data_IF_924003808049
#
_entry.id   IF_924003808049
#
_cell.length_a   1.000
_cell.length_b   1.000
_cell.length_c   1.000
_cell.angle_alpha   90.00
_cell.angle_beta   90.00
_cell.angle_gamma   90.00
#
_symmetry.space_group_name_H-M   'P 1'
#
loop_
_entity.id
_entity.type
_entity.pdbx_description
1 polymer ?
#
# COMPACT_ATOMS: atom_id res chain seq x y z
N UNK A 1 65.01 44.90 18.72
CA UNK A 1 64.32 43.88 17.77
C UNK A 1 63.64 42.73 19.11
N UNK A 2 62.29 42.98 19.33
CA UNK A 2 61.05 42.01 19.43
C UNK A 2 59.96 41.93 19.49
N UNK A 3 59.45 40.87 18.29
CA UNK A 3 58.64 41.01 17.79
C UNK A 3 57.36 39.84 18.63
N UNK A 4 56.32 40.13 18.83
CA UNK A 4 55.08 39.72 18.48
C UNK A 4 54.75 38.37 19.10
N UNK A 5 54.34 38.27 20.05
CA UNK A 5 53.76 36.49 20.61
C UNK A 5 52.52 36.55 21.45
N UNK A 6 51.76 37.60 21.09
CA UNK A 6 49.76 37.88 21.74
C UNK A 6 49.25 37.49 20.71
N UNK A 7 49.20 36.60 19.65
CA UNK A 7 47.97 36.43 19.14
C UNK A 7 47.57 34.83 18.74
N UNK A 8 47.94 34.03 19.39
CA UNK A 8 47.77 32.37 19.14
C UNK A 8 46.47 31.92 20.37
N UNK A 9 46.55 32.85 21.36
CA UNK A 9 45.60 32.29 22.33
C UNK A 9 44.07 32.35 22.66
N UNK A 10 43.86 33.34 21.79
CA UNK A 10 42.43 34.29 21.62
C UNK A 10 41.67 33.41 20.78
N UNK A 11 42.31 32.80 19.50
CA UNK A 11 41.39 32.78 18.73
C UNK A 11 41.23 30.94 18.58
N UNK A 12 41.84 29.86 19.50
CA UNK A 12 41.48 28.65 19.67
C UNK A 12 40.33 28.47 20.76
N UNK A 13 39.75 29.57 21.82
CA UNK A 13 38.97 29.94 22.61
C UNK A 13 37.58 29.93 22.23
N UNK A 14 37.89 31.28 21.05
CA UNK A 14 36.62 31.80 20.19
C UNK A 14 36.16 30.71 19.40
N UNK A 15 36.87 30.32 19.02
CA UNK A 15 36.53 28.47 18.10
C UNK A 15 35.79 27.60 18.55
N UNK A 16 36.47 27.06 19.62
CA UNK A 16 35.91 26.19 20.71
C UNK A 16 34.12 26.45 21.55
N UNK A 17 34.20 27.31 21.17
CA UNK A 17 33.16 28.32 22.02
C UNK A 17 32.16 28.82 20.67
N UNK A 18 32.33 28.98 19.31
CA UNK A 18 31.16 29.15 18.74
C UNK A 18 31.10 27.96 18.10
N UNK A 19 31.88 26.86 18.12
CA UNK A 19 31.84 25.09 17.39
C UNK A 19 30.25 24.77 18.87
N UNK A 20 30.98 24.90 20.27
CA UNK A 20 29.79 24.51 21.01
C UNK A 20 28.49 25.83 20.65
N UNK A 21 28.43 26.74 20.68
CA UNK A 21 27.50 27.44 20.13
C UNK A 21 26.60 26.57 18.50
N UNK A 22 27.06 26.27 17.92
CA UNK A 22 26.96 25.64 16.76
C UNK A 22 26.43 24.73 17.04
N UNK A 23 26.42 23.71 17.63
CA UNK A 23 25.87 22.67 17.78
C UNK A 23 24.64 22.60 18.14
N UNK A 24 24.36 23.68 19.71
CA UNK A 24 23.33 23.92 20.63
C UNK A 24 22.58 24.69 19.66
N UNK A 25 23.04 25.19 18.04
CA UNK A 25 21.76 25.89 17.45
C UNK A 25 21.75 25.16 16.53
N UNK A 26 22.13 24.11 16.20
CA UNK A 26 21.63 22.83 15.38
C UNK A 26 21.01 21.90 15.59
N UNK A 27 21.18 21.56 17.04
CA UNK A 27 19.98 20.82 18.09
C UNK A 27 19.15 21.27 18.32
N UNK A 28 18.76 22.89 18.39
CA UNK A 28 17.55 23.70 18.27
C UNK A 28 16.63 23.21 17.33
N UNK A 29 17.52 23.73 15.70
CA UNK A 29 17.21 23.63 14.98
C UNK A 29 16.35 21.82 13.97
N UNK A 30 17.13 20.83 15.09
CA UNK A 30 16.47 19.79 14.75
C UNK A 30 15.32 19.84 15.84
N UNK A 31 15.11 20.35 16.86
CA UNK A 31 14.01 20.14 17.88
C UNK A 31 12.75 20.70 17.23
N UNK A 32 12.64 22.04 16.06
CA UNK A 32 11.53 21.83 15.49
C UNK A 32 11.28 21.64 14.41
N UNK A 33 11.87 20.50 13.88
CA UNK A 33 11.72 20.04 12.61
C UNK A 33 10.29 18.65 12.35
N UNK A 34 9.80 18.77 13.90
CA UNK A 34 8.84 17.18 13.73
C UNK A 34 6.92 18.25 13.67
N UNK A 35 7.06 19.43 13.21
CA UNK A 35 5.71 19.80 13.51
C UNK A 35 4.52 18.82 12.90
N UNK A 36 4.76 18.49 11.68
CA UNK A 36 4.04 18.00 10.53
C UNK A 36 3.17 16.39 11.74
N UNK A 37 4.25 15.88 11.80
CA UNK A 37 4.45 14.51 12.48
C UNK A 37 3.69 14.31 13.72
N UNK A 38 4.03 15.52 14.56
CA UNK A 38 3.74 15.46 15.84
C UNK A 38 2.03 16.08 15.64
N UNK A 39 1.40 17.24 14.78
CA UNK A 39 0.26 16.91 14.81
C UNK A 39 -0.59 15.94 13.93
N UNK A 40 -0.04 15.34 13.31
CA UNK A 40 -0.88 14.64 12.01
C UNK A 40 -0.88 12.92 12.50
N UNK A 41 0.22 12.46 13.27
CA UNK A 41 0.77 11.68 13.54
C UNK A 41 1.33 10.47 12.24
N UNK A 42 1.78 9.47 12.74
CA UNK A 42 1.89 8.43 11.29
C UNK A 42 1.73 7.30 11.19
N UNK A 43 0.16 7.15 11.50
CA UNK A 43 -0.39 5.92 11.91
C UNK A 43 -2.04 6.48 11.60
N UNK A 44 -2.73 5.65 10.84
CA UNK A 44 -4.76 5.81 10.00
C UNK A 44 -4.85 4.67 11.11
N UNK A 45 -6.00 4.85 11.50
CA UNK A 45 -7.10 3.78 11.66
C UNK A 45 -7.98 3.49 10.30
N UNK A 46 -7.84 2.59 9.74
CA UNK A 46 -8.38 1.47 8.99
C UNK A 46 -9.79 0.86 8.91
N UNK A 47 -10.63 0.84 9.22
CA UNK A 47 -12.34 -0.11 9.17
C UNK A 47 -12.24 -0.54 7.72
N UNK A 48 -12.14 -2.68 8.07
CA UNK A 48 -12.47 -3.08 7.02
C UNK A 48 -13.65 -3.98 7.35
N UNK A 49 -14.35 -3.66 6.99
CA UNK A 49 -16.02 -4.94 6.63
C UNK A 49 -15.53 -5.78 5.70
N UNK A 50 -16.82 -6.79 5.65
CA UNK A 50 -16.94 -7.97 4.58
C UNK A 50 -18.43 -8.34 4.27
N UNK A 51 -18.74 -8.56 3.52
CA UNK A 51 -19.60 -9.70 3.17
C UNK A 51 -19.53 -10.61 2.16
N UNK A 52 -20.05 -12.24 3.01
CA UNK A 52 -19.85 -12.24 4.51
C UNK A 52 -19.27 -11.44 5.47
N UNK A 53 -19.42 -11.47 6.67
CA UNK A 53 -18.85 -11.17 7.84
C UNK A 53 -17.78 -12.19 8.54
N UNK A 54 -16.88 -11.91 9.48
CA UNK A 54 -16.17 -12.99 10.27
C UNK A 54 -14.68 -13.38 9.10
N UNK A 55 -14.56 -12.41 7.88
CA UNK A 55 -13.10 -12.52 7.07
C UNK A 55 -12.36 -11.87 7.69
N UNK A 56 -11.24 -13.00 7.74
CA UNK A 56 -9.31 -12.74 8.63
C UNK A 56 -8.57 -11.39 7.49
N UNK A 57 -8.14 -10.50 8.15
CA UNK A 57 -7.36 -9.36 7.63
C UNK A 57 -6.08 -9.63 8.03
N UNK A 58 -5.41 -10.08 6.78
CA UNK A 58 -3.97 -9.55 6.86
C UNK A 58 -3.30 -8.23 6.19
N UNK A 59 -1.79 -7.72 6.58
CA UNK A 59 -1.96 -6.63 6.66
C UNK A 59 -0.26 -6.95 6.00
N UNK A 60 -0.09 -6.99 4.89
CA UNK A 60 1.67 -7.69 4.51
C UNK A 60 2.13 -8.93 5.11
N UNK A 61 0.94 -9.97 4.60
CA UNK A 61 1.14 -11.30 5.12
C UNK A 61 1.10 -11.50 7.06
N UNK A 62 0.72 -10.15 7.91
CA UNK A 62 0.46 -10.58 9.13
C UNK A 62 -0.95 -10.61 9.72
N UNK A 63 -1.84 -11.81 10.34
CA UNK A 63 -3.10 -11.30 10.57
C UNK A 63 -2.89 -10.32 11.45
N UNK A 64 -4.56 -9.25 11.40
CA UNK A 64 -4.29 -8.08 12.34
C UNK A 64 -5.67 -8.52 12.94
N UNK A 65 -6.57 -9.06 12.61
CA UNK A 65 -7.83 -9.62 13.26
C UNK A 65 -9.06 -9.68 12.43
N UNK A 66 -10.19 -10.29 12.59
CA UNK A 66 -11.85 -11.09 11.60
C UNK A 66 -12.54 -9.83 11.29
N UNK A 67 -12.98 -9.10 10.17
CA UNK A 67 -14.33 -8.15 9.74
C UNK A 67 -15.41 -8.42 10.78
N UNK A 68 -15.93 -7.63 11.02
CA UNK A 68 -15.40 -6.24 11.50
C UNK A 68 -14.56 -5.78 12.00
N UNK A 69 -13.69 -5.00 11.59
CA UNK A 69 -12.31 -4.43 12.29
C UNK A 69 -12.23 -3.59 11.91
N UNK A 70 -11.17 -2.55 12.95
CA UNK A 70 -10.37 -1.50 13.03
C UNK A 70 -8.80 -1.86 13.01
N UNK A 71 -7.89 -1.50 12.51
CA UNK A 71 -6.60 -1.90 12.09
C UNK A 71 -5.62 -0.17 11.99
N UNK A 72 -4.81 0.11 13.18
CA UNK A 72 -3.85 0.83 13.08
C UNK A 72 -2.95 0.47 12.34
N UNK A 73 -2.59 1.04 10.64
CA UNK A 73 -1.60 0.74 9.84
C UNK A 73 -0.87 2.23 9.60
N UNK A 74 0.56 1.69 10.21
CA UNK A 74 1.54 3.27 9.88
C UNK A 74 1.36 3.38 8.41
N UNK A 75 1.42 4.47 8.62
CA UNK A 75 2.16 5.44 7.15
C UNK A 75 3.25 5.11 6.31
N UNK A 76 3.49 4.87 5.08
CA UNK A 76 4.92 4.67 4.33
C UNK A 76 4.82 4.99 3.12
N UNK A 77 5.61 5.32 2.37
CA UNK A 77 5.60 5.61 1.19
C UNK A 77 5.31 4.11 0.14
N UNK A 78 5.70 3.31 0.99
CA UNK A 78 5.98 2.02 0.58
C UNK A 78 4.28 1.28 0.74
N UNK A 79 4.05 0.78 -0.71
CA UNK A 79 2.96 -0.33 -0.40
C UNK A 79 2.45 -0.72 0.57
N UNK A 80 1.05 -1.04 0.77
CA UNK A 80 0.59 -1.60 2.06
C UNK A 80 -0.68 -2.73 1.40
N UNK A 81 0.05 -3.99 1.60
CA UNK A 81 -1.02 -5.21 1.14
C UNK A 81 -1.96 -5.45 1.94
N UNK A 82 -3.17 -5.54 1.74
CA UNK A 82 -4.18 -6.09 2.11
C UNK A 82 -4.61 -7.38 1.98
N UNK A 83 -4.85 -8.69 2.54
CA UNK A 83 -5.84 -10.06 2.17
C UNK A 83 -6.93 -10.30 3.00
N UNK A 84 -7.75 -10.29 2.33
CA UNK A 84 -9.18 -10.86 3.56
C UNK A 84 -9.39 -12.12 2.97
N UNK A 85 -9.76 -13.40 3.93
CA UNK A 85 -9.64 -14.78 3.32
C UNK A 85 -10.61 -15.11 4.60
N UNK A 86 -11.44 -16.05 3.80
CA UNK A 86 -12.39 -16.46 4.51
C UNK A 86 -12.95 -18.21 4.01
N UNK A 87 -13.30 -18.95 4.54
CA UNK A 87 -13.31 -20.03 3.95
C UNK A 87 -14.77 -20.44 3.54
N UNK A 88 -14.17 -21.37 2.01
CA UNK A 88 -15.30 -21.05 1.11
C UNK A 88 -15.48 -19.81 0.35
N UNK A 89 -14.47 -19.10 0.58
CA UNK A 89 -14.50 -17.64 -0.90
C UNK A 89 -13.13 -17.56 -1.17
N UNK A 90 -12.98 -16.55 -2.40
CA UNK A 90 -12.01 -16.44 -2.86
C UNK A 90 -10.90 -15.22 -2.01
N UNK A 91 -10.31 -15.09 -1.91
CA UNK A 91 -8.80 -14.27 -1.07
C UNK A 91 -9.14 -12.90 -1.60
N UNK A 92 -9.37 -12.52 -1.51
CA UNK A 92 -9.55 -10.94 -1.74
C UNK A 92 -8.03 -9.92 -1.42
N UNK A 93 -7.60 -9.80 -2.55
CA UNK A 93 -6.04 -8.80 -2.08
C UNK A 93 -6.83 -7.44 -2.89
N UNK A 94 -5.62 -6.25 -2.25
CA UNK A 94 -5.89 -5.18 -2.58
C UNK A 94 -4.38 -4.36 -2.34
N UNK A 95 -3.57 -3.63 -2.70
CA UNK A 95 -3.42 -2.10 -1.92
C UNK A 95 -4.21 -1.24 -1.44
N UNK A 96 -3.88 -1.02 -0.03
CA UNK A 96 -4.01 0.40 0.29
C UNK A 96 -4.09 1.63 -0.54
N UNK A 97 -4.81 2.95 -0.61
CA UNK A 97 -4.97 3.97 -1.73
C UNK A 97 -4.31 4.84 -0.83
N UNK A 98 -3.34 5.74 -1.55
CA UNK A 98 -2.76 6.84 -0.61
C UNK A 98 -3.15 8.27 -1.16
N UNK A 99 -2.99 8.90 -0.38
CA UNK A 99 -3.01 10.43 -0.54
C UNK A 99 -1.64 11.41 0.14
N UNK A 100 -1.24 12.45 -0.72
CA UNK A 100 -0.42 13.33 -0.25
C UNK A 100 -1.26 14.19 0.89
N UNK A 101 -0.56 14.19 1.80
CA UNK A 101 -0.65 15.00 3.55
C UNK A 101 -0.62 16.17 3.09
N UNK A 102 -1.10 17.02 2.95
CA UNK A 102 -1.17 18.53 2.97
C UNK A 102 -0.77 19.34 3.88
N UNK A 103 -0.59 18.60 5.37
CA UNK A 103 0.34 18.83 5.99
C UNK A 103 1.55 19.46 6.37
N UNK A 104 1.99 18.20 5.53
CA UNK A 104 3.58 18.00 4.65
C UNK A 104 4.26 19.69 4.12
N UNK A 105 2.67 19.96 3.37
CA UNK A 105 3.41 21.60 2.30
C UNK A 105 3.34 22.32 3.25
N UNK A 106 3.47 22.46 4.41
CA UNK A 106 4.06 23.85 5.28
C UNK A 106 5.55 23.52 5.98
N UNK A 107 6.29 22.56 5.40
CA UNK A 107 7.27 22.03 5.65
C UNK A 107 8.42 23.09 4.73
N UNK A 108 7.75 24.18 4.00
CA UNK A 108 8.00 24.71 2.61
C UNK A 108 9.57 25.23 3.02
N UNK A 109 9.93 25.70 4.09
CA UNK A 109 10.85 26.77 4.48
C UNK A 109 12.50 25.63 4.05
N UNK A 110 12.94 24.57 3.98
CA UNK A 110 14.08 24.02 3.35
C UNK A 110 13.88 22.33 3.08
N UNK A 111 14.35 22.21 2.25
CA UNK A 111 14.58 20.49 1.29
C UNK A 111 14.55 19.52 2.54
N UNK A 112 15.31 19.74 3.51
CA UNK A 112 15.47 18.90 4.46
C UNK A 112 14.46 18.57 5.21
N UNK A 113 13.36 18.95 5.48
CA UNK A 113 12.16 18.77 5.83
C UNK A 113 11.38 17.99 5.63
N UNK A 114 11.55 17.90 4.00
CA UNK A 114 11.07 17.26 2.95
C UNK A 114 11.27 15.41 3.02
N UNK A 115 12.70 15.07 3.33
CA UNK A 115 13.43 14.20 3.83
C UNK A 115 13.04 13.62 5.26
N UNK A 116 12.78 14.73 5.78
CA UNK A 116 12.14 14.12 7.69
C UNK A 116 10.69 13.41 7.28
N UNK A 117 10.23 14.02 6.81
CA UNK A 117 8.59 13.92 6.66
C UNK A 117 8.57 12.51 5.31
N UNK A 118 9.65 12.34 4.48
CA UNK A 118 9.48 11.16 3.74
C UNK A 118 9.80 10.05 4.71
N UNK A 119 11.24 10.09 5.48
CA UNK A 119 11.41 8.81 6.19
C UNK A 119 10.41 8.63 7.22
N UNK A 120 9.73 9.78 8.06
CA UNK A 120 8.44 9.22 9.09
C UNK A 120 7.62 8.65 8.22
N UNK A 121 7.12 8.94 7.38
CA UNK A 121 6.15 8.29 6.37
C UNK A 121 4.67 9.48 6.68
N UNK A 122 4.95 10.41 7.62
CA UNK A 122 4.11 11.56 7.22
C UNK A 122 3.80 12.64 5.98
N UNK A 123 4.50 12.11 5.01
CA UNK A 123 4.14 12.48 3.93
C UNK A 123 2.94 11.74 2.91
N UNK A 124 2.75 10.74 3.12
CA UNK A 124 1.68 9.78 2.56
C UNK A 124 0.18 9.47 3.22
N UNK A 125 -0.87 9.66 3.38
CA UNK A 125 -1.51 9.18 4.28
C UNK A 125 -2.42 8.27 3.83
N UNK A 126 -3.02 7.00 4.26
CA UNK A 126 -4.32 6.26 3.98
C UNK A 126 -5.33 7.09 3.44
N UNK A 127 -6.10 6.87 2.64
CA UNK A 127 -7.19 7.23 1.91
C UNK A 127 -7.68 6.16 0.99
N UNK A 128 -9.09 5.84 1.29
CA UNK A 128 -9.82 6.22 1.77
C UNK A 128 -9.63 4.79 3.50
N UNK A 129 -10.12 5.63 4.97
CA UNK A 129 -9.83 4.92 5.79
C UNK A 129 -11.11 4.27 6.31
N UNK A 130 -12.18 3.65 5.17
CA UNK A 130 -13.15 2.60 5.46
C UNK A 130 -13.25 2.03 4.40
N UNK A 131 -13.21 0.67 4.23
CA UNK A 131 -13.31 -0.21 3.13
C UNK A 131 -14.40 -1.36 3.44
N UNK A 132 -15.57 -1.68 2.48
CA UNK A 132 -16.74 -2.51 3.09
C UNK A 132 -16.23 -3.34 1.62
N UNK A 133 -15.73 -4.66 1.67
CA UNK A 133 -15.38 -5.71 0.54
C UNK A 133 -16.72 -7.00 0.72
N UNK A 134 -17.13 -7.09 -0.68
CA UNK A 134 -18.10 -8.13 -0.97
C UNK A 134 -16.93 -9.64 -1.25
N UNK A 135 -16.99 -10.36 -0.39
CA UNK A 135 -16.34 -11.77 -0.92
C UNK A 135 -16.94 -12.44 -1.74
N UNK A 136 -16.05 -13.01 -2.79
CA UNK A 136 -16.72 -14.30 -3.60
C UNK A 136 -16.88 -15.77 -3.15
N UNK A 137 -18.09 -16.34 -2.89
CA UNK A 137 -17.69 -18.20 -3.40
C UNK A 137 -16.94 -18.50 -3.97
N UNK A 138 -16.09 -19.53 -3.56
CA UNK A 138 -15.34 -20.19 -4.16
C UNK A 138 -16.76 -21.37 -5.25
N UNK A 139 -15.86 -21.59 -6.36
CA UNK A 139 -16.52 -22.48 -7.45
C UNK A 139 -17.72 -21.71 -7.85
N UNK A 140 -18.30 -20.73 -7.75
CA UNK A 140 -19.18 -19.68 -8.60
C UNK A 140 -19.01 -19.49 -9.68
N UNK A 141 -19.23 -19.64 -10.97
CA UNK A 141 -19.26 -19.18 -12.45
C UNK A 141 -19.07 -17.75 -12.57
N UNK A 142 -18.18 -17.45 -13.05
CA UNK A 142 -18.26 -15.51 -12.52
C UNK A 142 -18.70 -15.24 -14.21
N UNK A 143 -18.74 -15.94 -14.90
CA UNK A 143 -19.18 -14.90 -16.15
C UNK A 143 -19.77 -16.42 -17.40
N UNK A 144 -21.04 -16.60 -17.60
CA UNK A 144 -21.18 -17.84 -18.78
C UNK A 144 -21.53 -16.75 -20.07
N UNK A 145 -20.16 -16.86 -21.03
CA UNK A 145 -20.80 -16.56 -22.38
C UNK A 145 -21.52 -17.64 -23.04
N UNK A 146 -22.28 -16.92 -23.91
CA UNK A 146 -22.52 -17.84 -24.94
C UNK A 146 -21.95 -17.81 -26.69
N UNK A 147 -21.11 -19.10 -26.44
CA UNK A 147 -20.51 -19.21 -27.55
C UNK A 147 -21.24 -19.80 -28.99
N UNK A 148 -21.32 -19.46 -29.56
CA UNK A 148 -21.84 -20.42 -31.32
C UNK A 148 -20.69 -20.80 -31.56
N UNK A 149 -20.84 -22.45 -31.48
CA UNK A 149 -19.78 -23.24 -32.01
C UNK A 149 -19.85 -23.67 -33.75
N UNK A 150 -20.30 -22.85 -34.18
CA UNK A 150 -20.89 -22.38 -35.87
C UNK A 150 -19.74 -21.20 -35.98
N UNK A 151 -19.51 -20.00 -35.04
CA UNK A 151 -18.62 -19.39 -35.61
C UNK A 151 -17.10 -19.17 -35.48
N UNK A 152 -16.43 -19.29 -36.30
CA UNK A 152 -15.00 -19.66 -36.18
C UNK A 152 -14.17 -18.27 -35.59
N UNK A 153 -14.75 -17.24 -36.07
CA UNK A 153 -14.36 -15.62 -35.28
C UNK A 153 -14.67 -15.75 -33.54
N UNK A 154 -15.00 -16.21 -32.86
CA UNK A 154 -15.70 -16.39 -31.48
C UNK A 154 -14.79 -17.56 -30.95
N UNK A 155 -14.28 -18.27 -31.61
CA UNK A 155 -13.12 -19.05 -31.06
C UNK A 155 -11.72 -18.33 -31.07
N UNK A 156 -11.78 -17.39 -31.90
CA UNK A 156 -9.81 -16.99 -32.40
C UNK A 156 -10.53 -15.55 -31.50
N UNK A 157 -11.25 -15.36 -30.53
CA UNK A 157 -11.01 -13.83 -30.10
C UNK A 157 -11.47 -14.18 -28.90
N UNK A 158 -10.93 -14.71 -27.87
CA UNK A 158 -9.97 -14.18 -26.24
C UNK A 158 -9.42 -13.16 -26.42
N UNK A 159 -9.43 -12.07 -26.13
CA UNK A 159 -8.27 -11.42 -26.00
C UNK A 159 -6.78 -12.00 -25.12
N UNK A 160 -7.01 -12.70 -23.93
CA UNK A 160 -6.18 -13.00 -23.10
C UNK A 160 -5.49 -14.72 -23.73
N UNK A 161 -5.21 -15.01 -25.08
CA UNK A 161 -4.62 -15.85 -25.36
C UNK A 161 -5.16 -17.66 -25.16
N UNK A 162 -6.32 -17.64 -23.84
CA UNK A 162 -6.96 -18.88 -24.13
C UNK A 162 -6.84 -20.24 -24.87
N UNK A 163 -6.46 -21.06 -25.03
CA UNK A 163 -7.06 -22.03 -26.42
C UNK A 163 -7.78 -22.85 -26.25
N UNK A 164 -9.09 -22.55 -26.90
CA UNK A 164 -10.46 -23.36 -26.51
C UNK A 164 -9.84 -25.15 -27.63
N UNK A 165 -9.50 -25.86 -26.89
CA UNK A 165 -9.38 -27.42 -27.15
C UNK A 165 -10.70 -28.11 -26.81
N UNK A 166 -11.71 -28.35 -28.33
CA UNK A 166 -13.11 -29.43 -28.18
C UNK A 166 -12.56 -30.57 -27.86
N UNK A 167 -13.05 -31.11 -27.17
CA UNK A 167 -12.82 -32.41 -26.33
C UNK A 167 -13.48 -33.25 -26.98
N UNK A 168 -13.13 -34.09 -28.00
CA UNK A 168 -14.67 -35.43 -28.13
C UNK A 168 -14.98 -36.52 -27.30
N UNK A 169 -15.42 -35.94 -26.48
CA UNK A 169 -16.45 -36.63 -24.98
C UNK A 169 -17.65 -36.01 -25.18
N UNK A 170 -18.64 -36.40 -25.71
CA UNK A 170 -20.34 -35.77 -25.50
C UNK A 170 -20.29 -35.41 -24.48
N UNK A 171 -20.11 -34.15 -24.10
CA UNK A 171 -21.00 -32.74 -23.18
C UNK A 171 -20.01 -31.94 -22.61
N UNK A 172 -18.85 -31.82 -22.46
CA UNK A 172 -18.34 -30.58 -22.21
C UNK A 172 -17.09 -30.55 -22.96
N UNK A 173 -16.80 -28.42 -22.92
CA UNK A 173 -15.76 -28.04 -23.33
C UNK A 173 -15.14 -27.07 -22.12
N UNK A 174 -14.34 -27.42 -21.99
CA UNK A 174 -13.05 -26.85 -20.62
C UNK A 174 -12.14 -25.87 -21.24
N UNK A 175 -12.53 -24.63 -20.99
CA UNK A 175 -11.56 -23.72 -21.52
C UNK A 175 -10.53 -23.62 -19.56
N UNK A 176 -9.28 -23.81 -20.14
CA UNK A 176 -8.40 -23.74 -19.34
C UNK A 176 -7.52 -22.36 -19.96
N UNK A 177 -7.95 -21.31 -19.20
CA UNK A 177 -6.41 -20.73 -19.07
C UNK A 177 -5.73 -20.86 -18.19
N UNK A 178 -4.43 -20.86 -18.07
CA UNK A 178 -2.74 -20.80 -17.00
C UNK A 178 -3.17 -20.12 -15.69
N UNK A 179 -4.37 -19.80 -15.69
CA UNK A 179 -5.00 -19.21 -14.02
C UNK A 179 -5.88 -20.17 -13.75
N UNK A 180 -5.72 -20.61 -12.61
CA UNK A 180 -7.13 -21.70 -12.00
C UNK A 180 -8.28 -20.73 -12.00
N UNK A 181 -9.23 -21.16 -12.08
CA UNK A 181 -10.71 -20.90 -11.41
C UNK A 181 -11.56 -21.19 -12.76
N UNK A 182 -11.61 -21.56 -14.24
CA UNK A 182 -12.85 -21.09 -14.93
C UNK A 182 -13.47 -22.69 -15.07
N UNK A 183 -14.71 -22.86 -14.87
CA UNK A 183 -15.45 -24.34 -15.16
C UNK A 183 -16.75 -23.38 -16.10
N UNK A 184 -16.58 -23.38 -17.29
CA UNK A 184 -17.73 -23.33 -17.80
C UNK A 184 -18.67 -24.93 -18.48
N UNK A 185 -20.01 -24.34 -17.76
CA UNK A 185 -20.66 -26.24 -17.79
C UNK A 185 -22.14 -25.74 -18.75
N UNK A 186 -21.95 -26.64 -19.72
CA UNK A 186 -23.55 -25.98 -20.59
C UNK A 186 -24.50 -26.91 -20.93
N UNK A 187 -25.54 -26.82 -20.02
CA UNK A 187 -26.94 -27.28 -20.38
C UNK A 187 -27.67 -26.88 -21.28
N UNK A 188 -28.08 -28.16 -22.03
CA UNK A 188 -28.74 -28.74 -23.06
C UNK A 188 -30.38 -28.28 -22.45
N UNK A 189 -31.27 -27.38 -23.06
CA UNK A 189 -32.61 -27.70 -23.02
C UNK A 189 -33.26 -28.07 -23.94
#
# INVERSE_FOLDING_TARGET
>A
MQLNQITSSNTSWNSRKSALTNIKLLGFILLLSGCATLFTGTDDDIRFESDPAGAMVFINGLEKGTTPTTVSVKRSINDVNIALQLDGYETRQFVLEKEFNKASFFNLFNVLFWAVDAVSGSLMKHAPQYYEITLRPNGVVQQSEAVDLYDANTLASHEDGALIIPSSSKRTIAITNGMSGYTVVFKRK
#
